data_IF_378806442387
#
_entry.id   IF_378806442387
#
_cell.length_a   1.000
_cell.length_b   1.000
_cell.length_c   1.000
_cell.angle_alpha   90.00
_cell.angle_beta   90.00
_cell.angle_gamma   90.00
#
_symmetry.space_group_name_H-M   'P 1'
#
loop_
_entity.id
_entity.type
_entity.pdbx_description
1 polymer ?
#
# COMPACT_ATOMS: atom_id res chain seq x y z
N UNK A 1 -32.33 -39.62 -10.63
CA UNK A 1 -31.83 -38.89 -9.23
C UNK A 1 -30.07 -39.08 -10.15
N UNK A 2 -29.49 -37.53 -10.61
CA UNK A 2 -28.05 -37.60 -10.73
C UNK A 2 -27.28 -37.74 -9.40
N UNK A 3 -27.17 -38.82 -9.08
CA UNK A 3 -25.30 -38.72 -8.57
C UNK A 3 -24.89 -37.76 -8.52
N UNK A 4 -24.99 -36.43 -8.87
CA UNK A 4 -23.53 -35.86 -8.43
C UNK A 4 -22.46 -36.78 -8.08
N UNK A 5 -21.22 -36.63 -8.49
CA UNK A 5 -19.58 -37.11 -8.21
C UNK A 5 -19.44 -36.08 -7.21
N UNK A 6 -19.86 -35.48 -6.02
CA UNK A 6 -19.44 -34.70 -4.76
C UNK A 6 -18.21 -35.35 -4.56
N UNK A 7 -17.15 -34.30 -4.19
CA UNK A 7 -16.38 -34.28 -3.77
C UNK A 7 -15.97 -34.42 -1.95
N UNK A 8 -15.74 -35.46 -2.16
CA UNK A 8 -15.66 -36.07 -0.25
C UNK A 8 -14.30 -35.69 0.06
N UNK A 9 -14.48 -34.96 1.36
CA UNK A 9 -13.24 -34.70 2.19
C UNK A 9 -13.49 -35.32 3.35
N UNK A 10 -12.45 -35.91 3.98
CA UNK A 10 -12.65 -36.55 5.48
C UNK A 10 -11.51 -35.94 6.51
N UNK A 11 -11.82 -34.83 7.50
CA UNK A 11 -11.24 -34.02 8.13
C UNK A 11 -11.52 -34.36 9.40
N UNK A 12 -10.69 -33.73 10.40
CA UNK A 12 -10.78 -33.71 12.32
C UNK A 12 -12.32 -32.94 12.14
N UNK A 13 -13.13 -33.49 12.58
CA UNK A 13 -14.49 -32.41 13.48
C UNK A 13 -14.20 -32.28 14.80
N UNK A 14 -13.75 -31.00 15.11
CA UNK A 14 -13.38 -30.25 16.32
C UNK A 14 -14.68 -30.99 17.26
N UNK A 15 -15.92 -30.51 16.39
CA UNK A 15 -16.78 -30.42 16.99
C UNK A 15 -17.68 -31.93 17.70
N UNK A 16 -16.91 -33.08 16.99
CA UNK A 16 -16.66 -34.43 17.17
C UNK A 16 -15.61 -34.58 18.40
N UNK A 17 -14.69 -33.97 18.71
CA UNK A 17 -13.63 -34.25 19.04
C UNK A 17 -12.21 -35.09 18.70
N UNK A 18 -12.22 -34.19 17.32
CA UNK A 18 -11.53 -34.51 16.46
C UNK A 18 -11.59 -35.80 15.85
N UNK A 19 -12.75 -36.28 15.81
CA UNK A 19 -13.39 -37.46 14.98
C UNK A 19 -13.27 -37.13 13.51
N UNK A 20 -12.58 -37.90 12.50
CA UNK A 20 -12.59 -37.73 11.19
C UNK A 20 -14.31 -37.79 10.53
N UNK A 21 -14.63 -36.87 9.90
CA UNK A 21 -15.53 -36.75 9.53
C UNK A 21 -15.96 -36.36 8.23
N UNK A 22 -16.59 -36.89 6.82
CA UNK A 22 -16.87 -36.54 5.94
C UNK A 22 -17.81 -35.45 5.64
N UNK A 23 -16.89 -34.43 4.61
CA UNK A 23 -17.60 -33.25 4.04
C UNK A 23 -17.76 -33.14 2.92
N UNK A 24 -19.01 -32.54 2.26
CA UNK A 24 -19.15 -32.43 1.04
C UNK A 24 -18.88 -30.64 0.37
N UNK A 25 -18.47 -30.76 -0.80
CA UNK A 25 -18.55 -29.22 -1.15
C UNK A 25 -19.92 -28.62 -1.67
N UNK A 26 -20.19 -27.56 -0.90
CA UNK A 26 -21.16 -26.51 -1.14
C UNK A 26 -20.84 -25.59 -2.14
N UNK A 27 -21.48 -25.14 -2.88
CA UNK A 27 -21.08 -23.43 -3.97
C UNK A 27 -22.14 -22.26 -3.12
N UNK A 28 -21.66 -21.88 -1.81
CA UNK A 28 -22.66 -20.79 -1.11
C UNK A 28 -21.68 -20.01 -0.86
N UNK A 29 -22.06 -18.73 -0.04
CA UNK A 29 -21.25 -17.73 1.02
C UNK A 29 -20.96 -18.49 1.76
N UNK A 30 -19.66 -18.84 2.82
CA UNK A 30 -19.29 -19.43 3.64
C UNK A 30 -19.34 -18.06 4.54
N UNK A 31 -20.54 -18.72 6.21
CA UNK A 31 -20.23 -17.46 7.67
C UNK A 31 -18.86 -18.10 8.46
N UNK A 32 -18.58 -17.07 9.25
CA UNK A 32 -17.98 -17.34 10.69
C UNK A 32 -18.21 -18.30 10.92
N UNK A 33 -16.85 -19.49 11.40
CA UNK A 33 -16.89 -20.59 12.09
C UNK A 33 -16.83 -21.76 10.81
N UNK A 34 -17.17 -21.59 9.94
CA UNK A 34 -17.05 -22.48 8.32
C UNK A 34 -15.83 -22.94 7.92
N UNK A 35 -15.57 -24.45 7.78
CA UNK A 35 -14.54 -24.50 6.90
C UNK A 35 -14.99 -24.14 5.40
N UNK A 36 -13.94 -24.09 5.10
CA UNK A 36 -13.66 -23.84 3.04
C UNK A 36 -12.62 -24.53 2.71
N UNK A 37 -12.83 -24.68 1.49
CA UNK A 37 -11.49 -25.41 0.55
C UNK A 37 -11.58 -24.28 -0.51
N UNK A 38 -10.32 -24.51 -0.93
CA UNK A 38 -9.70 -23.92 -2.17
C UNK A 38 -9.97 -25.00 -3.23
N UNK A 39 -10.62 -24.39 -4.27
CA UNK A 39 -11.12 -25.16 -5.69
C UNK A 39 -10.42 -24.45 -6.96
N UNK A 40 -10.81 -23.04 -7.00
CA UNK A 40 -10.17 -22.07 -8.55
C UNK A 40 -9.24 -20.89 -7.63
N UNK A 41 -7.69 -20.86 -7.08
CA UNK A 41 -6.93 -20.17 -6.72
C UNK A 41 -7.11 -19.38 -8.28
N UNK A 42 -7.25 -17.80 -8.07
CA UNK A 42 -7.08 -16.76 -8.86
C UNK A 42 -5.88 -16.14 -8.74
N UNK A 43 -5.58 -15.93 -7.68
CA UNK A 43 -4.11 -14.98 -7.51
C UNK A 43 -3.00 -15.71 -6.97
N UNK A 44 -1.62 -15.79 -8.16
CA UNK A 44 -0.52 -16.56 -8.03
C UNK A 44 0.60 -16.14 -6.82
N UNK A 45 -0.51 -14.59 -6.49
CA UNK A 45 0.54 -13.99 -5.20
C UNK A 45 0.28 -14.71 -3.59
N UNK A 46 -1.30 -15.31 -3.75
CA UNK A 46 -1.91 -15.85 -2.59
C UNK A 46 -1.22 -17.28 -1.97
N UNK A 47 -0.65 -17.42 -0.51
CA UNK A 47 0.42 -18.25 -0.20
C UNK A 47 -0.31 -19.69 -0.17
N UNK A 48 -1.88 -19.50 -0.45
CA UNK A 48 -2.73 -20.94 -0.36
C UNK A 48 -2.70 -21.45 -1.81
N UNK A 49 -2.61 -22.84 -1.71
CA UNK A 49 -3.14 -23.45 -3.28
C UNK A 49 -4.47 -24.26 -3.45
N UNK A 50 -5.16 -24.55 -4.90
CA UNK A 50 -6.43 -25.53 -4.59
C UNK A 50 -6.08 -26.81 -3.74
N UNK A 51 -7.00 -26.92 -3.39
CA UNK A 51 -7.15 -28.13 -1.86
C UNK A 51 -6.84 -27.50 -0.79
N UNK A 52 -6.46 -26.57 -0.33
CA UNK A 52 -5.90 -25.95 0.75
C UNK A 52 -7.36 -25.83 1.74
N UNK A 53 -7.55 -26.23 3.24
CA UNK A 53 -8.78 -25.92 3.83
C UNK A 53 -8.32 -24.68 4.82
N UNK A 54 -9.63 -23.87 5.41
CA UNK A 54 -9.47 -22.77 5.71
C UNK A 54 -10.89 -22.66 6.68
N UNK A 55 -10.68 -22.12 8.46
CA UNK A 55 -11.98 -21.69 8.73
C UNK A 55 -12.22 -20.49 8.69
N UNK A 56 -13.35 -20.22 8.61
CA UNK A 56 -13.43 -18.93 8.54
C UNK A 56 -13.81 -18.21 9.83
N UNK A 57 -13.06 -16.73 9.95
CA UNK A 57 -12.54 -16.42 11.25
C UNK A 57 -13.51 -14.66 11.82
N UNK A 58 -13.73 -14.44 10.76
CA UNK A 58 -14.27 -13.28 10.38
C UNK A 58 -15.30 -13.15 9.11
N UNK A 59 -16.30 -12.36 9.73
CA UNK A 59 -17.33 -11.78 8.33
C UNK A 59 -16.52 -10.22 7.69
N UNK A 60 -16.90 -10.49 6.62
CA UNK A 60 -16.79 -9.37 6.28
C UNK A 60 -17.45 -8.48 5.66
N UNK A 61 -17.84 -7.05 4.90
CA UNK A 61 -18.88 -6.02 5.00
C UNK A 61 -19.87 -6.90 3.74
N UNK A 62 -21.08 -7.19 3.90
CA UNK A 62 -22.51 -7.66 3.43
C UNK A 62 -22.00 -6.86 1.85
N UNK A 63 -22.10 -7.98 0.98
CA UNK A 63 -21.96 -7.91 -0.45
C UNK A 63 -20.55 -7.74 -1.13
N UNK A 64 -19.67 -7.60 -0.58
CA UNK A 64 -18.10 -7.46 -0.49
C UNK A 64 -17.85 -8.92 -2.00
N UNK A 65 -18.07 -10.40 -1.58
CA UNK A 65 -18.03 -11.55 -1.90
C UNK A 65 -16.70 -12.30 -1.66
N UNK A 66 -16.70 -12.08 -0.43
CA UNK A 66 -15.11 -13.00 0.15
C UNK A 66 -15.85 -13.28 1.74
N UNK A 67 -14.82 -13.84 1.98
CA UNK A 67 -14.62 -14.42 3.59
C UNK A 67 -13.61 -14.00 3.84
N UNK A 68 -13.25 -14.16 5.26
CA UNK A 68 -11.65 -13.74 5.93
C UNK A 68 -11.17 -14.73 6.91
N UNK A 69 -10.28 -15.56 6.55
CA UNK A 69 -9.23 -16.48 7.75
C UNK A 69 -7.91 -15.77 7.51
N UNK A 70 -7.76 -15.39 9.20
CA UNK A 70 -6.27 -14.79 9.06
C UNK A 70 -5.13 -16.05 9.13
N UNK A 71 -5.30 -17.35 8.47
CA UNK A 71 -4.46 -18.26 8.17
C UNK A 71 -4.47 -17.88 6.46
N UNK A 72 -4.73 -17.36 6.03
CA UNK A 72 -4.92 -17.17 4.40
C UNK A 72 -3.61 -15.63 4.79
N UNK A 73 -3.85 -14.99 5.36
CA UNK A 73 -2.45 -13.60 5.51
C UNK A 73 -1.30 -14.02 4.90
N UNK A 74 -1.09 -13.21 4.03
CA UNK A 74 0.30 -13.13 3.46
C UNK A 74 0.70 -12.11 2.77
N UNK A 75 1.87 -11.79 2.63
CA UNK A 75 2.41 -10.03 1.92
C UNK A 75 2.05 -9.52 0.76
N UNK A 76 1.05 -10.45 -0.17
CA UNK A 76 0.20 -10.07 -0.86
C UNK A 76 -1.60 -10.07 -0.75
N UNK A 77 -1.78 -10.83 0.62
CA UNK A 77 -2.73 -10.85 1.29
C UNK A 77 -2.81 -10.69 2.02
N UNK A 78 -2.86 -9.34 2.47
CA UNK A 78 -2.33 -8.90 4.03
C UNK A 78 -4.13 -8.72 4.94
N UNK A 79 -4.71 -9.37 4.46
CA UNK A 79 -6.09 -8.90 4.85
C UNK A 79 -6.57 -10.36 5.00
N UNK A 80 -6.45 -11.44 4.50
CA UNK A 80 -7.07 -12.55 4.68
C UNK A 80 -7.83 -13.19 4.00
N UNK A 81 -8.14 -12.21 2.68
CA UNK A 81 -9.63 -12.75 1.85
C UNK A 81 -9.44 -13.38 1.06
N UNK A 82 -10.57 -14.00 1.01
CA UNK A 82 -10.60 -14.99 0.37
C UNK A 82 -12.02 -15.04 -0.69
N UNK A 83 -12.29 -15.05 -2.17
CA UNK A 83 -12.89 -14.54 -2.96
C UNK A 83 -14.09 -15.94 -2.85
N UNK A 84 -15.51 -15.68 -2.89
CA UNK A 84 -16.55 -16.37 -3.34
C UNK A 84 -16.47 -17.34 -4.43
N UNK A 85 -15.83 -17.21 -5.50
CA UNK A 85 -15.25 -17.68 -6.79
C UNK A 85 -14.21 -18.59 -6.56
N UNK A 86 -13.36 -18.63 -5.35
CA UNK A 86 -12.23 -19.16 -5.28
C UNK A 86 -11.98 -20.66 -4.42
N UNK A 87 -13.49 -20.85 -3.54
CA UNK A 87 -13.53 -21.49 -2.79
C UNK A 87 -14.88 -22.53 -2.71
N UNK A 88 -15.30 -23.43 -1.93
CA UNK A 88 -16.42 -24.11 -1.32
C UNK A 88 -16.76 -24.39 0.54
N UNK A 89 -17.60 -24.09 0.16
CA UNK A 89 -18.10 -24.53 1.59
C UNK A 89 -17.80 -25.83 1.69
N UNK A 90 -17.63 -26.71 3.08
CA UNK A 90 -17.41 -27.92 3.58
C UNK A 90 -18.71 -27.86 4.29
N UNK A 91 -19.72 -28.71 3.64
CA UNK A 91 -20.25 -29.11 4.83
C UNK A 91 -20.59 -30.43 5.43
N UNK A 92 -20.36 -30.73 6.86
CA UNK A 92 -20.79 -31.97 6.85
C UNK A 92 -21.63 -33.00 6.94
N UNK A 93 -21.29 -33.80 6.75
CA UNK A 93 -22.03 -35.34 6.47
C UNK A 93 -22.60 -36.09 7.62
N UNK A 94 -22.88 -36.80 7.47
CA UNK A 94 -23.67 -38.16 8.67
C UNK A 94 -22.40 -38.94 8.83
N UNK A 95 -21.27 -38.99 7.88
CA UNK A 95 -20.22 -40.22 7.87
C UNK A 95 -19.08 -39.50 8.64
N UNK A 96 -18.55 -40.48 9.76
CA UNK A 96 -17.79 -40.70 10.59
C UNK A 96 -16.82 -42.06 10.25
N UNK A 97 -15.59 -41.57 10.35
CA UNK A 97 -14.25 -42.50 10.40
C UNK A 97 -13.86 -42.48 11.88
N UNK A 98 -13.65 -44.23 12.03
CA UNK A 98 -13.65 -44.85 13.67
C UNK A 98 -12.55 -45.74 13.67
N UNK A 99 -11.10 -45.29 13.68
CA UNK A 99 -9.86 -46.10 14.12
C UNK A 99 -10.52 -47.38 14.93
N UNK A 100 -10.12 -48.43 14.70
CA UNK A 100 -10.37 -49.67 15.43
C UNK A 100 -9.30 -50.79 15.24
N UNK A 101 -9.08 -51.26 15.77
CA UNK A 101 -7.88 -52.12 15.77
C UNK A 101 -7.48 -53.02 14.34
N UNK A 102 -8.03 -52.98 13.66
CA UNK A 102 -8.73 -54.08 12.38
C UNK A 102 -8.17 -52.80 11.13
N UNK A 103 -8.25 -51.15 11.56
CA UNK A 103 -8.13 -50.20 10.48
C UNK A 103 -9.35 -49.40 10.88
N UNK A 104 -9.44 -48.64 10.14
CA UNK A 104 -10.45 -47.43 9.79
C UNK A 104 -11.81 -47.91 8.95
N UNK A 105 -12.77 -47.91 10.40
CA UNK A 105 -14.46 -48.00 9.53
C UNK A 105 -14.80 -47.06 9.43
N UNK A 106 -15.74 -46.83 8.45
CA UNK A 106 -17.36 -45.71 8.19
C UNK A 106 -18.24 -46.41 8.93
N UNK A 107 -18.54 -45.28 9.04
CA UNK A 107 -19.84 -45.60 10.10
C UNK A 107 -21.18 -44.16 10.06
N UNK A 108 -22.41 -44.35 9.97
CA UNK A 108 -23.21 -43.49 9.53
C UNK A 108 -24.21 -43.07 11.28
N UNK A 109 -23.95 -42.03 11.63
CA UNK A 109 -24.46 -41.18 12.70
C UNK A 109 -26.09 -41.09 12.38
N UNK A 110 -26.36 -42.01 13.20
CA UNK A 110 -28.53 -42.00 13.22
C UNK A 110 -28.79 -41.28 14.53
N UNK A 111 -29.59 -40.63 14.43
CA UNK A 111 -30.63 -40.13 15.32
C UNK A 111 -31.57 -40.89 16.16
N UNK A 112 -31.73 -42.16 16.85
CA UNK A 112 -32.53 -42.81 17.07
C UNK A 112 -31.81 -43.67 18.67
N UNK A 113 -33.16 -44.01 19.47
CA UNK A 113 -32.40 -45.01 20.68
C UNK A 113 -31.89 -46.26 20.31
N UNK A 114 -30.48 -46.71 20.72
CA UNK A 114 -29.40 -47.86 20.91
C UNK A 114 -30.09 -48.87 21.25
N UNK A 115 -30.00 -49.99 20.64
CA UNK A 115 -30.01 -51.58 21.12
C UNK A 115 -28.55 -51.88 22.08
N UNK A 116 -28.81 -52.51 22.94
CA UNK A 116 -27.49 -53.27 23.74
C UNK A 116 -26.66 -53.82 22.42
N UNK A 117 -25.40 -53.71 22.56
CA UNK A 117 -23.88 -53.82 21.66
C UNK A 117 -24.00 -52.82 20.69
N UNK A 118 -24.47 -52.25 20.65
CA UNK A 118 -24.52 -50.83 19.77
C UNK A 118 -23.25 -49.75 19.89
N UNK A 119 -22.78 -49.57 18.80
CA UNK A 119 -21.77 -48.62 19.62
C UNK A 119 -22.11 -47.60 19.13
N UNK A 120 -22.15 -45.67 20.28
CA UNK A 120 -22.08 -45.06 20.15
C UNK A 120 -21.43 -44.07 20.44
N UNK A 121 -21.65 -42.40 19.97
CA UNK A 121 -20.68 -41.77 20.19
C UNK A 121 -21.81 -40.36 21.25
N UNK A 122 -20.99 -39.59 22.32
CA UNK A 122 -22.02 -38.85 22.86
C UNK A 122 -21.69 -37.57 22.01
N UNK A 123 -22.93 -37.07 22.42
CA UNK A 123 -23.08 -35.85 21.94
C UNK A 123 -24.06 -34.45 23.39
N UNK A 124 -23.31 -33.68 23.43
CA UNK A 124 -23.62 -32.96 24.67
C UNK A 124 -24.16 -31.89 23.32
N UNK A 125 -25.09 -30.81 24.24
CA UNK A 125 -26.14 -29.86 23.23
C UNK A 125 -24.73 -28.67 22.42
N UNK A 126 -23.58 -28.94 22.21
CA UNK A 126 -22.93 -28.51 21.43
C UNK A 126 -21.41 -28.76 20.84
N UNK A 127 -21.32 -30.16 21.67
CA UNK A 127 -19.81 -30.89 21.55
C UNK A 127 -20.02 -32.40 22.08
N UNK A 128 -19.18 -33.41 21.33
CA UNK A 128 -18.60 -34.39 21.73
C UNK A 128 -17.22 -34.31 22.53
N UNK A 129 -16.61 -34.78 23.22
CA UNK A 129 -15.05 -35.67 23.69
C UNK A 129 -14.57 -36.28 22.73
N UNK A 130 -15.30 -36.88 21.65
CA UNK A 130 -14.90 -38.11 20.40
C UNK A 130 -14.69 -39.22 21.06
N UNK A 131 -15.31 -39.71 22.60
CA UNK A 131 -15.26 -41.07 22.77
C UNK A 131 -16.23 -41.97 22.24
N UNK A 132 -15.62 -43.09 21.57
CA UNK A 132 -16.92 -43.98 21.20
C UNK A 132 -16.83 -45.24 21.80
N UNK A 133 -17.99 -45.35 22.14
CA UNK A 133 -18.31 -46.40 23.31
C UNK A 133 -18.95 -47.47 23.00
N UNK A 134 -19.31 -48.56 23.94
CA UNK A 134 -20.75 -49.84 23.22
C UNK A 134 -21.85 -49.54 24.84
N UNK A 135 -22.79 -49.86 24.44
CA UNK A 135 -24.18 -50.10 24.87
C UNK A 135 -24.16 -51.07 25.55
N UNK A 136 -24.43 -51.16 27.39
CA UNK A 136 -24.24 -52.10 27.61
C UNK A 136 -25.64 -52.77 28.49
N UNK A 137 -26.88 -51.56 28.45
CA UNK A 137 -27.82 -51.32 29.14
C UNK A 137 -29.10 -50.47 28.15
N UNK A 138 -30.10 -50.52 28.21
CA UNK A 138 -30.94 -49.61 27.79
C UNK A 138 -31.71 -49.90 29.05
N UNK A 139 -31.85 -47.94 29.49
CA UNK A 139 -33.04 -47.79 30.37
C UNK A 139 -34.22 -47.17 29.78
N UNK A 140 -35.43 -46.58 30.47
CA UNK A 140 -36.74 -45.87 29.96
C UNK A 140 -36.20 -44.03 29.31
N UNK A 141 -34.82 -43.79 30.00
CA UNK A 141 -34.52 -42.43 29.61
C UNK A 141 -33.16 -42.77 29.38
N UNK A 142 -32.42 -43.43 29.54
CA UNK A 142 -30.45 -43.40 29.50
C UNK A 142 -30.67 -44.87 28.92
N UNK A 143 -28.67 -44.83 28.42
CA UNK A 143 -28.39 -46.02 27.38
C UNK A 143 -27.00 -46.18 28.96
N UNK A 144 -27.06 -47.43 29.42
CA UNK A 144 -26.05 -47.61 30.43
C UNK A 144 -24.58 -48.05 29.34
N UNK A 145 -23.17 -47.49 29.64
CA UNK A 145 -22.13 -47.53 28.23
C UNK A 145 -20.87 -48.33 28.90
N UNK A 146 -19.90 -48.86 28.55
CA UNK A 146 -18.80 -49.22 28.99
C UNK A 146 -18.25 -48.37 29.93
N UNK A 147 -17.68 -48.07 30.92
CA UNK A 147 -17.48 -47.03 31.63
C UNK A 147 -16.12 -46.77 31.37
N UNK A 148 -15.72 -45.70 31.37
CA UNK A 148 -14.85 -45.03 30.77
C UNK A 148 -14.06 -43.41 31.27
N UNK A 149 -13.09 -43.09 31.23
CA UNK A 149 -12.76 -41.63 31.87
C UNK A 149 -12.79 -40.77 30.96
N UNK A 150 -13.01 -39.71 31.22
CA UNK A 150 -13.76 -38.62 30.17
C UNK A 150 -12.44 -37.49 29.88
N UNK A 151 -12.27 -36.43 29.16
CA UNK A 151 -11.47 -35.55 29.13
C UNK A 151 -11.35 -34.72 30.50
N UNK A 152 -12.41 -34.75 30.85
CA UNK A 152 -12.59 -33.76 32.40
C UNK A 152 -11.96 -34.49 33.62
N UNK A 153 -11.64 -35.98 33.02
CA UNK A 153 -11.15 -37.13 34.45
C UNK A 153 -12.60 -37.59 35.40
N UNK A 154 -13.69 -37.11 34.54
CA UNK A 154 -14.91 -37.94 35.29
C UNK A 154 -15.26 -39.07 34.82
N UNK A 155 -15.49 -39.89 35.61
CA UNK A 155 -16.36 -41.58 35.40
C UNK A 155 -17.34 -41.44 34.03
N UNK A 156 -17.51 -41.76 33.04
CA UNK A 156 -18.65 -41.72 32.77
C UNK A 156 -19.02 -43.30 32.18
N UNK A 157 -20.86 -43.24 32.67
CA UNK A 157 -21.01 -44.73 32.91
C UNK A 157 -22.53 -45.17 32.00
N UNK A 158 -22.40 -43.88 31.58
CA UNK A 158 -24.02 -43.75 30.82
C UNK A 158 -24.52 -42.54 29.89
N UNK A 159 -25.23 -42.45 29.35
CA UNK A 159 -25.81 -41.06 28.52
C UNK A 159 -27.49 -40.88 27.83
N UNK A 160 -28.03 -39.88 28.61
CA UNK A 160 -29.59 -39.67 28.28
C UNK A 160 -30.12 -39.79 26.94
N UNK A 161 -30.84 -40.28 26.76
CA UNK A 161 -31.67 -40.63 25.46
C UNK A 161 -31.72 -39.29 24.74
N UNK A 162 -31.11 -38.97 23.30
CA UNK A 162 -31.15 -37.61 22.65
C UNK A 162 -29.49 -36.76 23.04
N UNK A 163 -28.70 -37.33 23.58
CA UNK A 163 -27.09 -36.78 24.10
C UNK A 163 -26.43 -37.89 23.47
N UNK A 164 -27.07 -38.98 22.38
CA UNK A 164 -26.02 -39.47 21.54
C UNK A 164 -25.98 -40.25 20.36
N UNK A 165 -25.47 -40.30 19.36
CA UNK A 165 -25.68 -40.70 17.90
C UNK A 165 -25.27 -42.30 17.64
N UNK A 166 -26.26 -42.95 17.14
CA UNK A 166 -25.85 -44.72 17.40
C UNK A 166 -25.28 -44.91 15.82
N UNK A 167 -23.79 -45.40 16.08
CA UNK A 167 -23.32 -45.52 14.97
C UNK A 167 -23.40 -46.91 14.26
N UNK A 168 -23.97 -46.54 13.09
CA UNK A 168 -24.82 -47.76 11.96
C UNK A 168 -23.11 -48.22 11.12
N UNK A 169 -22.59 -49.27 10.81
CA UNK A 169 -21.69 -49.76 9.88
C UNK A 169 -22.09 -48.87 8.10
N UNK A 170 -21.40 -48.13 7.83
CA UNK A 170 -21.81 -47.69 6.00
C UNK A 170 -20.72 -48.49 5.32
N UNK A 171 -21.97 -49.58 4.83
CA UNK A 171 -21.38 -50.82 4.05
C UNK A 171 -20.39 -50.25 2.83
N UNK A 172 -18.85 -50.40 3.14
CA UNK A 172 -17.91 -50.76 2.75
C UNK A 172 -18.87 -51.11 0.94
N UNK A 173 -18.32 -51.17 -0.28
CA UNK A 173 -18.94 -51.77 -1.10
C UNK A 173 -18.30 -52.47 -1.43
N UNK A 174 -17.55 -53.40 -1.25
CA UNK A 174 -16.52 -54.75 -1.33
C UNK A 174 -16.71 -56.10 -0.47
N UNK A 175 -17.96 -56.86 -0.66
CA UNK A 175 -18.38 -57.75 -0.40
C UNK A 175 -18.38 -58.62 -1.55
N UNK A 176 -17.58 -59.64 -2.14
CA UNK A 176 -17.03 -60.45 -3.23
C UNK A 176 -17.81 -61.67 -2.48
N UNK A 177 -18.61 -62.56 -3.00
CA UNK A 177 -19.16 -63.87 -2.44
C UNK A 177 -17.95 -64.71 -2.76
N UNK A 178 -17.79 -65.21 -1.55
CA UNK A 178 -17.01 -66.44 -1.31
C UNK A 178 -17.34 -67.52 -2.17
N UNK A 179 -16.55 -68.19 -3.60
CA UNK A 179 -17.08 -69.69 -3.89
C UNK A 179 -16.76 -70.99 -3.29
N UNK A 180 -17.53 -71.37 -2.96
CA UNK A 180 -17.96 -72.61 -2.41
C UNK A 180 -16.44 -73.89 -3.21
N UNK A 181 -16.74 -73.74 -4.48
CA UNK A 181 -16.03 -75.02 -5.32
C UNK A 181 -14.68 -74.68 -5.96
N UNK A 182 -13.53 -75.43 -5.90
CA UNK A 182 -12.58 -75.12 -6.85
C UNK A 182 -12.71 -74.68 -8.62
N UNK A 183 -13.62 -74.89 -8.72
CA UNK A 183 -14.05 -74.83 -10.29
C UNK A 183 -14.91 -73.45 -10.41
N UNK A 184 -15.68 -73.30 -9.39
CA UNK A 184 -16.16 -71.53 -9.66
C UNK A 184 -15.12 -70.66 -9.22
N UNK A 185 -14.26 -71.05 -8.10
CA UNK A 185 -12.56 -70.02 -8.51
C UNK A 185 -12.43 -69.85 -9.77
N UNK A 186 -11.96 -71.44 -10.40
CA UNK A 186 -11.47 -70.98 -11.48
C UNK A 186 -12.26 -70.11 -12.79
N UNK A 187 -14.04 -70.51 -12.44
CA UNK A 187 -14.85 -69.84 -13.75
C UNK A 187 -14.59 -68.17 -13.42
N UNK A 188 -14.88 -67.57 -11.50
CA UNK A 188 -14.77 -66.82 -11.44
C UNK A 188 -13.41 -66.09 -11.58
N UNK A 189 -12.22 -66.64 -11.80
CA UNK A 189 -10.70 -65.60 -11.70
C UNK A 189 -10.96 -65.47 -13.53
N UNK A 190 -11.49 -66.61 -14.33
CA UNK A 190 -11.39 -66.76 -15.46
C UNK A 190 -12.28 -65.12 -16.36
N UNK A 191 -13.34 -65.09 -15.78
CA UNK A 191 -14.40 -63.54 -16.21
C UNK A 191 -13.31 -62.69 -15.34
N UNK A 192 -13.04 -62.39 -14.18
CA UNK A 192 -12.09 -61.22 -13.95
C UNK A 192 -10.83 -60.92 -14.67
N UNK A 193 -10.33 -62.05 -15.08
CA UNK A 193 -9.22 -61.72 -16.13
C UNK A 193 -9.68 -60.86 -17.24
N UNK A 194 -11.21 -61.13 -18.04
CA UNK A 194 -11.28 -61.27 -19.36
C UNK A 194 -11.68 -59.65 -19.05
N UNK A 195 -12.60 -59.37 -17.77
CA UNK A 195 -12.99 -57.84 -17.69
C UNK A 195 -11.59 -57.47 -17.64
N UNK A 196 -10.48 -57.73 -16.61
CA UNK A 196 -9.28 -56.25 -16.31
C UNK A 196 -8.56 -56.45 -18.08
N UNK A 197 -8.85 -57.74 -18.92
CA UNK A 197 -8.29 -57.46 -19.87
C UNK A 197 -8.94 -56.17 -20.96
N UNK A 198 -9.96 -56.29 -20.67
CA UNK A 198 -11.20 -55.22 -21.29
C UNK A 198 -10.82 -53.85 -20.89
N UNK A 199 -10.74 -53.96 -19.83
CA UNK A 199 -10.29 -52.76 -18.73
C UNK A 199 -9.02 -51.94 -19.44
N UNK A 200 -8.01 -53.06 -19.39
CA UNK A 200 -7.08 -52.32 -19.65
C UNK A 200 -6.30 -52.01 -21.06
N UNK A 201 -7.40 -52.93 -21.89
CA UNK A 201 -7.33 -52.14 -23.64
C UNK A 201 -8.46 -50.85 -23.28
N UNK A 202 -9.50 -50.46 -22.63
CA UNK A 202 -10.14 -49.07 -22.78
C UNK A 202 -9.54 -48.21 -21.92
N UNK A 203 -8.39 -48.44 -21.25
CA UNK A 203 -7.45 -47.48 -20.22
C UNK A 203 -6.43 -47.01 -21.31
N UNK A 204 -5.87 -48.36 -22.16
CA UNK A 204 -4.90 -48.10 -23.42
C UNK A 204 -5.38 -46.85 -24.43
N UNK A 205 -6.80 -47.27 -24.67
CA UNK A 205 -7.32 -46.41 -25.95
C UNK A 205 -7.38 -45.03 -25.13
N UNK A 206 -8.13 -44.69 -23.86
CA UNK A 206 -8.57 -43.55 -23.44
C UNK A 206 -7.51 -42.84 -22.73
N UNK A 207 -6.14 -43.01 -22.59
CA UNK A 207 -5.04 -42.69 -22.88
C UNK A 207 -3.98 -42.40 -23.90
N UNK A 208 -4.47 -42.15 -25.06
CA UNK A 208 -4.34 -42.36 -26.34
C UNK A 208 -2.90 -43.29 -26.98
N UNK A 209 -2.74 -44.08 -26.17
CA UNK A 209 -1.52 -44.96 -26.26
C UNK A 209 -0.89 -45.71 -27.61
N UNK A 210 -2.17 -45.74 -28.39
CA UNK A 210 -1.93 -46.40 -29.72
C UNK A 210 -1.64 -44.79 -30.90
N UNK A 211 -1.63 -43.67 -30.49
CA UNK A 211 -2.02 -42.32 -30.86
C UNK A 211 -0.47 -41.87 -30.93
N UNK A 212 -0.28 -41.50 -29.67
CA UNK A 212 0.91 -40.84 -29.22
C UNK A 212 2.28 -42.36 -28.81
N UNK A 213 1.80 -43.25 -29.13
CA UNK A 213 3.23 -44.38 -29.87
C UNK A 213 4.22 -44.51 -28.48
N UNK A 214 5.13 -45.51 -28.18
CA UNK A 214 5.89 -45.91 -27.15
C UNK A 214 6.95 -44.77 -27.31
N UNK A 215 6.77 -43.35 -26.45
CA UNK A 215 8.40 -42.76 -26.59
C UNK A 215 7.59 -40.93 -26.51
N UNK A 216 6.12 -40.73 -26.05
CA UNK A 216 5.95 -39.67 -26.34
C UNK A 216 6.28 -38.90 -24.64
N UNK A 217 6.04 -40.27 -23.44
CA UNK A 217 6.50 -39.70 -22.28
C UNK A 217 7.91 -39.54 -22.33
N UNK A 218 8.68 -39.54 -23.16
CA UNK A 218 9.89 -39.51 -23.05
C UNK A 218 10.03 -37.90 -23.80
N UNK A 219 9.63 -37.72 -25.04
CA UNK A 219 9.66 -36.50 -25.85
C UNK A 219 8.92 -35.43 -24.65
N UNK A 220 7.79 -35.34 -23.55
CA UNK A 220 7.22 -34.84 -23.45
C UNK A 220 7.90 -34.62 -22.00
N UNK A 221 8.48 -35.04 -21.14
CA UNK A 221 9.81 -35.03 -19.92
C UNK A 221 10.87 -34.21 -20.77
N UNK A 222 11.57 -34.24 -22.16
CA UNK A 222 12.35 -33.63 -22.69
C UNK A 222 11.96 -31.84 -22.88
N UNK A 223 10.79 -32.31 -23.36
CA UNK A 223 10.13 -30.62 -23.60
C UNK A 223 9.81 -29.63 -22.33
N UNK A 224 9.54 -30.34 -20.85
CA UNK A 224 9.03 -30.21 -19.77
C UNK A 224 11.06 -29.82 -19.61
N UNK A 225 11.82 -30.58 -19.85
CA UNK A 225 13.16 -29.91 -19.28
C UNK A 225 13.78 -28.46 -19.74
N UNK A 226 13.45 -28.89 -21.43
CA UNK A 226 13.75 -27.45 -22.07
C UNK A 226 12.55 -26.47 -21.42
N UNK A 227 11.72 -26.39 -21.03
CA UNK A 227 11.07 -25.38 -20.82
C UNK A 227 11.33 -24.77 -19.56
N UNK A 228 11.46 -25.76 -18.58
CA UNK A 228 12.56 -25.83 -16.75
C UNK A 228 13.93 -24.87 -17.32
N UNK A 229 14.53 -25.00 -18.45
CA UNK A 229 15.94 -24.54 -18.39
C UNK A 229 14.96 -23.20 -19.18
N UNK A 230 14.64 -22.97 -19.91
CA UNK A 230 14.38 -21.37 -19.89
C UNK A 230 13.50 -20.44 -19.15
N UNK A 231 13.06 -20.89 -17.90
CA UNK A 231 12.39 -20.54 -17.33
C UNK A 231 13.39 -20.20 -15.84
N UNK A 232 14.36 -21.15 -15.95
CA UNK A 232 15.83 -20.47 -15.15
C UNK A 232 16.28 -18.92 -15.34
N UNK A 233 16.42 -19.38 -16.80
CA UNK A 233 17.06 -17.98 -17.59
C UNK A 233 15.89 -17.24 -17.48
N UNK A 234 14.84 -16.90 -17.93
CA UNK A 234 14.18 -15.91 -17.68
C UNK A 234 14.30 -15.22 -15.97
N UNK A 235 14.16 -16.25 -14.98
CA UNK A 235 14.28 -15.35 -13.56
C UNK A 235 15.25 -15.35 -13.58
N UNK A 236 16.68 -15.88 -14.05
CA UNK A 236 18.32 -14.64 -13.62
C UNK A 236 18.23 -13.75 -13.98
N UNK A 237 17.77 -13.80 -15.39
CA UNK A 237 17.12 -12.12 -15.92
C UNK A 237 16.86 -11.27 -15.36
N UNK A 238 15.75 -11.58 -14.81
CA UNK A 238 14.52 -10.73 -14.13
C UNK A 238 15.37 -10.08 -12.38
N UNK A 239 15.94 -11.01 -11.94
CA UNK A 239 16.67 -10.93 -11.07
C UNK A 239 17.68 -9.81 -11.07
N UNK A 240 18.51 -9.98 -12.64
CA UNK A 240 19.61 -9.26 -12.71
C UNK A 240 19.36 -7.81 -13.46
N UNK A 241 17.85 -7.63 -14.16
CA UNK A 241 16.96 -6.37 -14.39
C UNK A 241 16.71 -5.18 -13.22
N UNK A 242 16.49 -6.38 -12.12
CA UNK A 242 15.84 -5.90 -10.67
C UNK A 242 17.06 -5.15 -10.31
N UNK A 243 18.16 -5.58 -9.68
CA UNK A 243 19.14 -5.47 -9.34
C UNK A 243 19.83 -3.76 -9.88
N UNK A 244 19.88 -4.20 -11.09
CA UNK A 244 20.49 -2.89 -12.00
C UNK A 244 19.30 -1.67 -12.22
N UNK A 245 18.12 -2.06 -12.14
CA UNK A 245 17.01 -1.11 -11.67
C UNK A 245 17.24 -0.13 -10.53
N UNK A 246 17.40 -1.20 -9.63
CA UNK A 246 17.92 -0.17 -8.10
C UNK A 246 19.09 0.46 -8.21
N UNK A 247 20.21 -0.12 -8.66
CA UNK A 247 21.22 0.64 -8.30
C UNK A 247 20.83 2.07 -9.61
N UNK A 248 20.32 2.47 -10.72
CA UNK A 248 19.83 3.21 -11.20
C UNK A 248 19.08 4.08 -10.44
N UNK A 249 17.97 3.40 -9.64
CA UNK A 249 17.12 4.50 -8.79
C UNK A 249 17.63 5.09 -7.51
N UNK A 250 18.38 4.50 -6.68
CA UNK A 250 19.88 4.89 -6.40
C UNK A 250 20.75 6.04 -7.18
N UNK A 251 21.38 6.07 -7.87
CA UNK A 251 22.15 6.77 -8.21
C UNK A 251 21.13 7.97 -8.96
N UNK A 252 19.61 7.74 -9.22
CA UNK A 252 18.58 8.82 -9.60
C UNK A 252 18.20 9.69 -8.43
N UNK A 253 18.25 9.07 -7.15
CA UNK A 253 18.06 9.46 -6.36
C UNK A 253 19.04 10.47 -5.14
N UNK A 254 19.86 10.32 -5.51
CA UNK A 254 21.02 11.18 -5.04
C UNK A 254 21.11 12.32 -5.72
N UNK A 255 21.24 12.31 -7.18
CA UNK A 255 21.42 13.10 -8.24
C UNK A 255 20.45 14.18 -7.92
N UNK A 256 18.88 13.61 -8.10
CA UNK A 256 18.13 14.35 -7.49
C UNK A 256 17.87 15.80 -6.21
N UNK A 257 18.55 14.68 -5.05
CA UNK A 257 18.97 15.37 -4.01
C UNK A 257 20.04 16.62 -4.10
N UNK A 258 21.01 15.83 -4.98
CA UNK A 258 22.36 17.17 -5.44
C UNK A 258 22.00 18.48 -6.17
N UNK A 259 20.42 17.88 -6.92
CA UNK A 259 20.19 19.27 -7.59
C UNK A 259 19.32 19.96 -7.08
N UNK A 260 18.53 19.53 -6.05
CA UNK A 260 17.57 19.97 -4.61
C UNK A 260 18.80 21.10 -4.09
N UNK A 261 19.51 20.48 -3.80
CA UNK A 261 20.35 21.26 -2.57
C UNK A 261 21.31 22.40 -3.47
N UNK A 262 21.55 22.59 -4.68
CA UNK A 262 22.43 23.38 -5.94
C UNK A 262 20.88 24.40 -5.87
N UNK A 263 19.55 24.15 -6.26
CA UNK A 263 18.61 25.21 -6.57
C UNK A 263 18.60 25.89 -5.15
N UNK A 264 18.86 25.00 -3.84
CA UNK A 264 17.83 26.05 -2.49
C UNK A 264 19.29 27.10 -2.47
N UNK A 265 20.16 26.40 -3.24
CA UNK A 265 21.88 27.71 -2.66
C UNK A 265 21.45 28.63 -3.62
N UNK A 266 21.35 28.53 -5.23
CA UNK A 266 20.71 29.32 -5.67
C UNK A 266 19.70 30.33 -5.18
N UNK A 267 18.86 29.66 -4.76
CA UNK A 267 17.55 31.05 -4.18
C UNK A 267 18.17 31.51 -3.24
N UNK A 268 18.81 31.21 -2.23
CA UNK A 268 19.38 31.78 -1.18
C UNK A 268 20.31 32.64 -2.00
N UNK A 269 21.28 32.35 -2.70
CA UNK A 269 22.31 33.87 -3.41
C UNK A 269 21.14 35.02 -3.93
N UNK A 270 19.92 34.42 -4.71
CA UNK A 270 19.45 35.74 -5.62
C UNK A 270 18.59 36.52 -4.46
N UNK A 271 17.98 35.92 -3.38
CA UNK A 271 17.92 36.29 -2.62
C UNK A 271 17.95 37.89 -1.66
N UNK A 272 19.71 37.26 -1.45
CA UNK A 272 20.92 38.02 -0.74
C UNK A 272 21.32 39.16 -2.12
N UNK A 273 21.44 38.78 -3.56
CA UNK A 273 21.54 39.49 -4.28
C UNK A 273 20.80 41.08 -4.63
N UNK A 274 18.72 40.51 -4.49
CA UNK A 274 18.00 41.07 -4.23
C UNK A 274 17.96 42.12 -3.37
N UNK A 275 18.21 41.74 -2.21
CA UNK A 275 18.74 42.87 -0.63
C UNK A 275 19.53 43.87 -1.63
N UNK A 276 20.70 43.40 -2.05
CA UNK A 276 21.99 44.19 -2.28
C UNK A 276 21.46 45.11 -3.30
N UNK A 277 20.62 44.72 -4.08
CA UNK A 277 20.50 45.81 -5.67
C UNK A 277 19.49 47.02 -5.00
N UNK A 278 18.47 46.37 -3.84
CA UNK A 278 17.66 47.45 -3.05
C UNK A 278 17.88 48.34 -2.66
N UNK A 279 19.25 47.66 -1.43
CA UNK A 279 19.98 48.88 -0.81
C UNK A 279 20.77 50.29 -2.18
N UNK A 280 21.22 49.23 -3.16
CA UNK A 280 22.13 50.52 -3.83
C UNK A 280 21.07 51.26 -4.33
N UNK A 281 20.25 50.91 -5.01
CA UNK A 281 18.93 51.24 -5.33
C UNK A 281 18.50 52.97 -4.34
N UNK A 282 18.32 52.25 -2.84
CA UNK A 282 18.24 53.42 -2.29
C UNK A 282 19.70 54.83 -2.20
N UNK A 283 20.51 53.81 -2.36
CA UNK A 283 21.82 54.90 -2.23
C UNK A 283 21.90 55.94 -3.27
N UNK A 284 21.85 55.20 -4.94
CA UNK A 284 21.36 56.22 -6.13
C UNK A 284 20.28 57.36 -5.61
N UNK A 285 19.29 56.67 -4.85
CA UNK A 285 18.36 57.57 -4.93
C UNK A 285 18.93 59.03 -4.14
N UNK A 286 19.27 58.65 -3.10
CA UNK A 286 19.75 59.42 -2.44
C UNK A 286 21.13 60.64 -2.53
N UNK A 287 21.96 59.72 -3.52
CA UNK A 287 23.34 60.48 -4.39
C UNK A 287 22.43 61.45 -5.32
N UNK A 288 21.24 61.13 -6.22
CA UNK A 288 20.62 61.83 -6.90
C UNK A 288 20.25 63.10 -6.95
N UNK A 289 18.92 62.94 -5.05
CA UNK A 289 18.72 64.01 -4.27
C UNK A 289 19.46 64.88 -3.99
N UNK A 290 20.74 64.83 -3.51
CA UNK A 290 22.19 65.72 -3.03
C UNK A 290 22.28 66.51 -4.19
N UNK A 291 22.68 65.82 -5.33
CA UNK A 291 23.35 66.16 -6.66
C UNK A 291 22.22 67.47 -7.09
N UNK A 292 20.39 67.43 -7.27
CA UNK A 292 19.39 68.04 -7.52
C UNK A 292 19.68 69.45 -6.89
N UNK A 293 20.35 69.00 -5.36
CA UNK A 293 20.14 70.11 -4.50
C UNK A 293 21.20 71.06 -4.34
N UNK A 294 22.37 70.66 -4.78
CA UNK A 294 23.30 71.31 -5.21
C UNK A 294 23.27 72.26 -6.38
N UNK A 295 22.88 71.04 -7.69
CA UNK A 295 22.51 72.04 -8.55
C UNK A 295 21.75 73.40 -8.57
N UNK A 296 20.54 72.93 -7.63
CA UNK A 296 19.66 74.26 -7.38
C UNK A 296 20.33 75.12 -6.79
N UNK A 297 21.52 75.18 -5.27
CA UNK A 297 21.80 76.01 -4.83
C UNK A 297 23.22 76.64 -5.89
N UNK A 298 23.78 75.89 -6.42
CA UNK A 298 24.37 76.51 -7.85
C UNK A 298 24.13 77.52 -8.73
N UNK A 299 22.56 77.80 -9.36
CA UNK A 299 21.55 78.23 -9.90
C UNK A 299 21.10 79.44 -9.57
N UNK A 300 20.64 79.44 -7.65
CA UNK A 300 20.64 80.47 -7.07
C UNK A 300 22.09 81.48 -6.97
N UNK A 301 23.03 80.35 -7.12
CA UNK A 301 24.38 81.45 -6.83
C UNK A 301 24.56 82.16 -7.91
N UNK A 302 24.50 81.88 -9.18
CA UNK A 302 24.68 82.50 -11.18
C UNK A 302 23.50 83.64 -10.90
N UNK A 303 22.42 83.15 -10.19
CA UNK A 303 21.15 84.52 -10.19
C UNK A 303 21.75 85.47 -9.24
N UNK A 304 22.25 85.04 -8.10
CA UNK A 304 22.83 86.31 -7.77
C UNK A 304 23.88 87.09 -7.92
N UNK A 305 24.83 86.40 -8.57
CA UNK A 305 25.77 86.81 -9.61
C UNK A 305 25.31 87.70 -10.66
N UNK A 306 24.86 87.48 -11.32
CA UNK A 306 23.61 88.23 -12.57
C UNK A 306 23.41 89.21 -11.79
N UNK A 307 22.81 89.28 -10.89
CA UNK A 307 22.18 90.15 -9.95
C UNK A 307 23.00 91.56 -9.48
N UNK A 308 24.20 90.85 -9.26
CA UNK A 308 25.48 91.76 -8.16
C UNK A 308 25.79 92.45 -9.61
N UNK A 309 26.32 91.83 -10.78
CA UNK A 309 27.07 92.18 -11.96
C UNK A 309 25.89 93.65 -12.44
N UNK A 310 24.69 93.09 -12.55
CA UNK A 310 23.77 94.28 -13.00
C UNK A 310 24.03 95.81 -11.94
N UNK A 311 23.87 95.23 -10.58
CA UNK A 311 24.14 96.37 -9.64
C UNK A 311 25.42 96.96 -9.56
N UNK A 312 26.42 96.25 -10.53
CA UNK A 312 27.90 96.81 -10.62
C UNK A 312 28.21 97.42 -11.25
N UNK A 313 27.29 97.35 -12.65
CA UNK A 313 27.37 98.07 -13.80
C UNK A 313 26.75 99.05 -13.55
N UNK A 314 25.10 99.65 -13.18
CA UNK A 314 24.60 100.89 -12.36
C UNK A 314 25.36 101.43 -11.81
N UNK A 315 26.37 100.97 -10.92
CA UNK A 315 27.00 101.92 -9.90
C UNK A 315 28.11 102.42 -10.45
N UNK A 316 28.58 101.89 -10.93
CA UNK A 316 29.58 102.40 -12.47
C UNK A 316 29.07 103.14 -13.09
N UNK A 317 27.97 103.53 -13.81
CA UNK A 317 27.22 104.65 -14.59
C UNK A 317 26.90 105.47 -13.39
N UNK A 318 26.82 105.59 -12.31
CA UNK A 318 26.49 106.46 -11.34
C UNK A 318 27.32 107.34 -11.07
N UNK A 319 28.79 106.55 -10.60
CA UNK A 319 29.88 107.24 -10.30
C UNK A 319 30.78 108.26 -11.69
N UNK A 320 30.15 107.43 -12.86
CA UNK A 320 30.85 108.24 -14.16
C UNK A 320 29.95 109.69 -14.15
N UNK A 321 28.99 109.43 -13.41
CA UNK A 321 27.88 110.92 -14.05
C UNK A 321 28.45 112.14 -12.34
N UNK A 322 28.62 111.19 -11.36
CA UNK A 322 29.03 112.13 -10.51
C UNK A 322 30.56 112.61 -10.55
N UNK A 323 31.37 112.37 -11.41
CA UNK A 323 33.12 112.46 -11.24
C UNK A 323 32.73 113.71 -12.23
N UNK A 324 31.83 113.33 -13.52
CA UNK A 324 31.39 114.02 -14.75
C UNK A 324 30.60 115.23 -13.81
N UNK A 325 29.65 115.43 -12.64
CA UNK A 325 29.20 116.73 -11.88
C UNK A 325 30.52 117.38 -11.01
N UNK A 326 31.20 116.48 -10.69
CA UNK A 326 32.25 117.03 -9.98
C UNK A 326 33.30 118.01 -10.56
N UNK A 327 33.82 117.18 -11.49
CA UNK A 327 34.22 117.80 -13.18
C UNK A 327 33.94 119.54 -13.47
N UNK A 328 32.63 119.62 -13.77
CA UNK A 328 31.73 120.43 -13.96
C UNK A 328 31.74 121.62 -12.92
N UNK A 329 31.65 120.75 -11.43
CA UNK A 329 31.92 121.70 -10.37
C UNK A 329 33.22 122.35 -9.68
N UNK A 330 34.66 121.65 -10.27
CA UNK A 330 35.24 122.23 -10.64
C UNK A 330 35.78 123.87 -11.59
N UNK A 331 35.12 122.98 -12.41
CA UNK A 331 35.26 123.92 -13.72
C UNK A 331 34.45 125.43 -13.29
N UNK A 332 33.44 125.16 -12.77
CA UNK A 332 32.72 126.42 -12.35
C UNK A 332 32.64 127.23 -11.37
N UNK A 333 33.94 126.47 -10.37
CA UNK A 333 34.48 127.59 -9.15
C UNK A 333 35.69 128.05 -9.96
N UNK A 334 35.13 129.28 -10.26
CA UNK A 334 35.81 129.85 -10.49
C UNK A 334 36.23 131.28 -9.26
N UNK A 335 37.01 130.24 -8.51
CA UNK A 335 37.84 130.61 -7.53
C UNK A 335 38.71 131.85 -7.87
N UNK A 336 38.12 132.98 -8.06
CA UNK A 336 39.06 134.19 -8.45
C UNK A 336 39.79 134.43 -7.35
N UNK A 337 40.68 133.97 -7.10
CA UNK A 337 41.88 134.05 -6.50
C UNK A 337 42.44 135.77 -5.98
N UNK A 338 41.62 136.16 -5.34
CA UNK A 338 42.41 137.88 -5.61
C UNK A 338 43.73 137.52 -5.52
N UNK A 339 44.22 138.54 -5.99
CA UNK A 339 45.53 138.82 -5.73
C UNK A 339 45.98 140.03 -4.81
N UNK A 340 46.99 139.08 -4.24
CA UNK A 340 47.67 140.14 -3.12
C UNK A 340 47.14 142.06 -3.44
N UNK A 341 46.92 142.31 -4.46
CA UNK A 341 47.21 143.55 -5.03
C UNK A 341 46.20 143.97 -4.89
N UNK A 342 44.78 143.05 -5.44
CA UNK A 342 43.70 143.37 -5.09
C UNK A 342 42.82 143.51 -3.66
N UNK A 343 44.04 142.38 -2.84
CA UNK A 343 43.51 141.99 -1.69
C UNK A 343 44.10 144.32 -0.47
N UNK A 344 45.21 144.12 -0.62
CA UNK A 344 46.26 145.56 -0.47
C UNK A 344 45.28 146.61 -0.95
N UNK A 345 44.73 147.08 -1.81
CA UNK A 345 43.95 148.04 -2.12
C UNK A 345 42.31 148.09 -1.41
N UNK A 346 41.91 147.06 -1.42
CA UNK A 346 40.81 147.11 -0.20
C UNK A 346 41.00 147.29 1.03
N UNK A 347 42.29 146.93 1.72
CA UNK A 347 42.61 147.04 2.84
C UNK A 347 43.31 148.56 3.12
N UNK A 348 43.73 149.36 1.92
CA UNK A 348 44.08 150.46 1.78
C UNK A 348 42.76 151.87 1.79
N UNK A 349 41.78 151.50 0.92
CA UNK A 349 40.68 151.78 0.45
C UNK A 349 39.65 152.07 2.21
N UNK A 350 39.77 150.80 2.92
CA UNK A 350 39.66 150.42 4.48
C UNK A 350 39.71 151.25 5.65
N UNK A 351 41.18 151.64 5.27
CA UNK A 351 42.34 152.74 5.97
C UNK A 351 42.15 153.83 5.77
N UNK A 352 41.79 154.76 4.54
CA UNK A 352 41.32 155.88 4.26
C UNK A 352 40.14 156.32 4.70
N UNK A 353 39.44 155.15 5.79
CA UNK A 353 38.01 155.99 6.22
C UNK A 353 37.74 155.45 7.69
N UNK A 354 38.84 155.36 8.27
CA UNK A 354 38.98 156.02 9.23
C UNK A 354 39.63 157.60 9.54
#
# INVERSE_FOLDING_TARGET
MTKTNEKIHVLADESLGGIKREYVEVNRKAEEGEKIVIVDKRYPGDIYENGDVFTVDREVPPGSGFVGSDEAISEMNSSGLIYLGEYRVLEPTNIVHIDGPDGTERYEMVDREAEVGEKVIHLSELYSDGTVTEVTSVGAGMVDVIEYEDSDGDITCGFSHGCYRVLVPAESSEEEPQPSDPIDVIANLATRVAELERENKRIQKELGWYEVGAGSIANLRNDVADIRHDIAKLEDRIVHDYATNEDVTDFLYEEVKRLQDEIDTLHKDNRRHGEEIAQLEKGVHAQSQRHLYRQQEIERVWERMDRIESETESLKYAAKETDGKVANLESDSDTRLFTAEEVAALLNAMRERQ
#
